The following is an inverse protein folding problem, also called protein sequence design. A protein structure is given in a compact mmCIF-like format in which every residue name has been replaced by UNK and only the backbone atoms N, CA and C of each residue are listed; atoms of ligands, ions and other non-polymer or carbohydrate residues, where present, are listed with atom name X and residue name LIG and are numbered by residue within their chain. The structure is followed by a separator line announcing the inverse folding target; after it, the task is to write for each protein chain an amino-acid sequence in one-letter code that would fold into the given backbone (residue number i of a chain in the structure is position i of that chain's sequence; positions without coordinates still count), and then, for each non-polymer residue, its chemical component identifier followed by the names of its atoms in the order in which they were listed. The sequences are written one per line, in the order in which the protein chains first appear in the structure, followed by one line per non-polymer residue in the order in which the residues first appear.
data_IF_823658237944
#
_entry.id   IF_823658237944
#
_cell.length_a   1.000
_cell.length_b   1.000
_cell.length_c   1.000
_cell.angle_alpha   90.00
_cell.angle_beta   90.00
_cell.angle_gamma   90.00
#
_symmetry.space_group_name_H-M   'P 1'
#
loop_
_entity.id
_entity.type
_entity.pdbx_description
1 polymer ?
#
# COMPACT_ATOMS: atom_id res chain seq x y z
N UNK A 1 -6.73 -6.09 13.45
CA UNK A 1 -7.55 -5.43 12.59
C UNK A 1 -8.37 -6.49 11.94
N UNK A 2 -9.52 -5.52 12.20
CA UNK A 2 -11.00 -6.83 12.67
C UNK A 2 -11.93 -5.84 10.70
N UNK A 3 -11.25 -5.00 10.36
CA UNK A 3 -12.09 -4.39 9.32
C UNK A 3 -12.63 -3.14 9.14
N UNK A 4 -12.78 -2.38 10.17
CA UNK A 4 -13.49 -1.27 10.53
C UNK A 4 -12.56 -0.38 11.14
N UNK A 5 -11.28 -0.49 11.16
CA UNK A 5 -9.70 0.22 11.59
C UNK A 5 -9.77 1.08 10.30
N UNK A 6 -9.86 2.32 10.38
CA UNK A 6 -8.81 3.65 8.95
C UNK A 6 -7.31 3.06 9.00
N UNK A 7 -7.51 2.64 7.98
CA UNK A 7 -5.68 2.09 7.83
C UNK A 7 -5.26 3.40 7.32
N UNK A 8 -3.74 3.37 7.63
CA UNK A 8 -2.59 4.61 6.64
C UNK A 8 -2.45 4.06 5.36
N UNK A 9 -2.36 4.49 4.18
CA UNK A 9 -1.40 3.92 3.05
C UNK A 9 -0.47 4.90 2.71
N UNK A 10 0.57 3.85 2.43
CA UNK A 10 1.51 4.50 2.01
C UNK A 10 2.04 3.50 0.90
N UNK A 11 3.30 4.34 0.18
CA UNK A 11 3.94 3.53 -1.40
C UNK A 11 5.37 3.33 -1.04
N UNK A 12 5.98 2.02 -1.19
CA UNK A 12 7.57 1.77 -1.18
C UNK A 12 7.89 1.95 -2.19
N UNK A 13 8.99 2.60 -1.74
CA UNK A 13 10.32 1.82 -2.63
C UNK A 13 11.05 0.75 -2.95
N UNK A 14 11.93 1.07 -3.50
CA UNK A 14 12.96 -0.60 -3.92
C UNK A 14 13.80 -1.08 -2.35
N UNK A 15 14.22 -0.03 -1.45
CA UNK A 15 14.65 -0.06 -0.25
C UNK A 15 14.09 -0.51 0.89
N UNK A 16 12.57 -0.45 0.55
CA UNK A 16 11.78 -0.36 1.81
C UNK A 16 11.32 0.93 2.48
N UNK A 17 11.54 2.11 1.85
CA UNK A 17 11.08 3.38 2.47
C UNK A 17 9.59 3.87 1.89
N UNK A 18 8.84 3.64 2.84
CA UNK A 18 7.81 4.16 2.62
C UNK A 18 7.04 5.74 2.41
N UNK A 19 6.73 5.71 1.49
CA UNK A 19 6.19 7.47 1.11
C UNK A 19 4.65 7.49 1.20
N UNK A 20 4.40 8.09 2.19
CA UNK A 20 3.16 8.50 2.68
C UNK A 20 2.39 9.62 2.93
N UNK A 21 1.48 10.63 2.88
CA UNK A 21 0.74 11.78 2.86
C UNK A 21 0.16 11.77 3.97
N UNK A 22 0.18 13.07 4.75
CA UNK A 22 -0.75 13.31 5.83
C UNK A 22 -1.08 14.80 5.65
N UNK A 23 -1.22 15.13 6.80
CA UNK A 23 -1.70 16.85 7.19
C UNK A 23 -0.38 17.50 7.38
N UNK A 24 0.64 16.96 7.63
CA UNK A 24 2.10 17.72 7.55
C UNK A 24 2.68 17.68 6.40
N UNK A 25 2.06 16.95 5.06
CA UNK A 25 2.69 16.64 4.20
C UNK A 25 3.19 15.59 3.71
N UNK A 26 4.15 15.01 2.71
CA UNK A 26 4.84 13.82 2.23
C UNK A 26 5.99 13.63 2.93
N UNK A 27 5.65 12.33 4.13
CA UNK A 27 6.70 11.42 4.59
C UNK A 27 7.79 10.66 3.99
N UNK A 28 8.84 10.08 4.31
CA UNK A 28 9.55 9.00 4.10
C UNK A 28 9.85 8.28 5.07
N UNK A 29 9.00 7.25 5.55
CA UNK A 29 9.35 6.62 6.43
C UNK A 29 9.94 5.05 6.34
N UNK A 30 10.75 5.40 7.36
CA UNK A 30 12.06 4.15 7.41
C UNK A 30 11.72 3.04 8.47
N UNK A 31 10.54 3.44 9.26
CA UNK A 31 10.29 2.62 10.32
C UNK A 31 8.60 3.00 10.15
N UNK A 32 8.15 1.93 11.34
CA UNK A 32 6.55 2.05 11.71
C UNK A 32 5.46 1.56 10.39
N UNK A 33 5.86 0.60 9.61
CA UNK A 33 5.38 0.16 9.14
C UNK A 33 5.41 -1.71 9.01
N UNK A 34 5.77 -1.92 9.91
CA UNK A 34 6.22 -3.46 10.15
C UNK A 34 5.25 -4.44 10.38
N UNK A 35 3.81 -3.78 10.60
CA UNK A 35 2.92 -4.31 11.13
C UNK A 35 1.74 -4.12 9.71
N UNK A 36 2.19 -3.94 8.59
CA UNK A 36 1.42 -3.36 7.54
C UNK A 36 0.71 -4.80 6.30
N UNK A 37 -0.07 -4.59 5.66
CA UNK A 37 -0.24 -5.38 5.02
C UNK A 37 0.02 -5.18 3.40
N UNK A 38 0.84 -5.86 2.78
CA UNK A 38 1.68 -5.40 1.64
C UNK A 38 1.18 -5.58 0.49
N UNK A 39 0.90 -4.69 -0.34
CA UNK A 39 -0.47 -5.24 -1.88
C UNK A 39 1.01 -5.25 -3.15
N UNK A 40 1.47 -6.45 -3.38
CA UNK A 40 2.41 -6.21 -4.83
C UNK A 40 1.63 -5.88 -5.72
N UNK A 41 2.01 -4.49 -5.77
CA UNK A 41 1.38 -3.95 -7.32
C UNK A 41 2.50 -4.03 -8.30
N UNK A 42 3.73 -4.48 -8.80
CA UNK A 42 4.75 -4.94 -9.77
C UNK A 42 4.71 -6.60 -9.52
N UNK A 43 4.32 -7.11 -10.93
CA UNK A 43 4.46 -8.52 -11.36
C UNK A 43 6.39 -8.80 -11.84
N UNK A 44 6.89 -9.88 -12.00
CA UNK A 44 7.96 -10.18 -12.20
C UNK A 44 8.38 -9.55 -13.71
N UNK A 45 7.41 -9.29 -14.53
CA UNK A 45 7.38 -9.31 -15.40
C UNK A 45 7.29 -7.53 -16.22
N UNK A 46 7.45 -6.69 -15.18
CA UNK A 46 7.14 -5.40 -14.71
C UNK A 46 8.84 -4.85 -14.72
N UNK A 47 10.00 -5.27 -14.77
CA UNK A 47 11.03 -5.36 -14.23
C UNK A 47 11.43 -3.97 -14.89
N UNK A 48 10.96 -3.52 -16.04
CA UNK A 48 11.57 -1.99 -16.53
C UNK A 48 10.45 -1.06 -15.99
N UNK A 49 9.63 -1.47 -15.12
CA UNK A 49 8.71 -1.03 -14.39
C UNK A 49 9.80 0.14 -13.06
N UNK A 50 10.27 -1.06 -12.34
CA UNK A 50 11.18 -1.00 -11.41
C UNK A 50 12.82 -0.07 -11.47
N UNK A 51 13.18 -0.09 -12.84
CA UNK A 51 14.07 1.09 -13.20
C UNK A 51 14.08 2.27 -12.77
N UNK A 52 12.88 2.58 -12.96
CA UNK A 52 12.60 4.02 -12.58
C UNK A 52 11.47 4.49 -11.78
N UNK A 53 11.21 3.38 -10.62
CA UNK A 53 10.03 3.50 -10.10
C UNK A 53 10.27 4.54 -9.03
N UNK A 54 11.72 4.14 -8.15
CA UNK A 54 12.05 5.17 -7.08
C UNK A 54 12.53 6.43 -7.24
N UNK A 55 13.01 6.88 -8.67
CA UNK A 55 13.19 8.19 -8.96
C UNK A 55 11.77 8.55 -9.16
N UNK A 56 11.09 8.09 -9.67
CA UNK A 56 9.47 8.71 -10.35
C UNK A 56 8.79 9.26 -8.85
N UNK A 57 9.33 7.75 -7.98
CA UNK A 57 8.68 8.37 -6.60
C UNK A 57 8.79 9.86 -5.71
N UNK A 58 10.52 9.57 -5.81
CA UNK A 58 11.30 11.04 -5.34
C UNK A 58 10.36 12.10 -5.85
N UNK A 59 10.75 12.18 -6.74
CA UNK A 59 9.93 13.05 -8.24
C UNK A 59 8.85 13.61 -7.78
N UNK A 60 7.68 12.26 -8.18
CA UNK A 60 6.45 12.79 -7.77
C UNK A 60 6.06 13.28 -6.10
N UNK A 61 7.08 12.93 -4.99
CA UNK A 61 6.64 12.97 -3.86
C UNK A 61 6.67 14.66 -3.30
N UNK A 62 7.61 14.94 -4.42
CA UNK A 62 8.04 16.60 -3.85
C UNK A 62 7.27 17.45 -5.01
N UNK A 63 5.43 16.97 -5.73
CA UNK A 63 5.23 18.04 -6.33
C UNK A 63 4.52 18.98 -5.48
N UNK A 64 3.72 19.89 -5.53
CA UNK A 64 3.29 20.89 -4.98
C UNK A 64 1.73 20.64 -4.97
N UNK A 65 1.62 19.63 -5.73
CA UNK A 65 -0.19 18.61 -5.09
C UNK A 65 0.06 18.46 -3.84
N UNK A 66 1.25 18.35 -3.29
CA UNK A 66 1.04 16.95 -2.18
C UNK A 66 1.46 18.41 -0.95
N UNK A 67 1.59 19.51 -0.91
CA UNK A 67 1.76 20.05 0.02
C UNK A 67 0.77 19.92 1.41
N UNK A 68 1.13 20.57 2.84
CA UNK A 68 0.81 20.28 3.60
C UNK A 68 -0.96 21.26 3.24
N UNK A 69 -1.13 22.13 2.92
CA UNK A 69 -2.45 22.67 3.05
C UNK A 69 -3.04 22.38 2.07
N UNK A 70 -2.55 21.37 0.71
CA UNK A 70 -3.53 20.65 -0.17
C UNK A 70 -3.96 19.32 0.72
N UNK A 71 -4.25 18.91 1.91
CA UNK A 71 -4.49 17.78 2.60
C UNK A 71 -6.14 18.15 2.79
N UNK A 72 -7.00 17.11 2.20
CA UNK A 72 -8.26 17.12 2.77
C UNK A 72 -8.67 15.26 2.87
N UNK A 73 -9.37 15.21 3.67
CA UNK A 73 -9.06 13.97 4.47
C UNK A 73 -10.30 12.60 3.77
N UNK A 74 -11.14 13.50 3.01
CA UNK A 74 -11.87 12.77 2.62
C UNK A 74 -11.39 12.44 0.95
N UNK A 75 -10.71 13.40 0.17
CA UNK A 75 -10.90 13.52 -1.28
C UNK A 75 -9.36 13.88 -1.47
N UNK A 76 -8.29 14.07 -0.55
CA UNK A 76 -6.76 14.33 -1.35
C UNK A 76 -6.00 13.90 0.21
N UNK A 77 -5.68 12.48 0.68
CA UNK A 77 -5.47 11.99 1.47
C UNK A 77 -4.31 11.24 1.03
N UNK A 78 -3.52 10.17 2.14
CA UNK A 78 -2.96 8.90 2.04
C UNK A 78 -3.02 8.01 0.78
N UNK A 79 -4.24 7.57 0.60
CA UNK A 79 -5.34 6.60 -0.40
C UNK A 79 -4.90 7.42 -1.97
N UNK A 80 -4.95 8.71 -1.83
CA UNK A 80 -5.45 9.31 -2.89
C UNK A 80 -3.96 9.22 -3.61
N UNK A 81 -3.66 9.66 -2.84
CA UNK A 81 -1.58 9.96 -2.65
C UNK A 81 -1.00 8.80 -3.80
N UNK A 82 -1.18 7.55 -2.70
CA UNK A 82 -0.72 6.63 -3.24
C UNK A 82 -1.81 5.98 -4.39
N UNK A 83 -2.57 6.28 -4.50
CA UNK A 83 -3.35 5.54 -6.30
C UNK A 83 -3.01 6.55 -7.12
N UNK A 84 -3.03 8.21 -7.11
CA UNK A 84 -2.34 9.24 -7.81
C UNK A 84 -1.11 8.82 -8.28
N UNK A 85 -0.01 8.25 -7.67
CA UNK A 85 1.08 7.58 -7.93
C UNK A 85 1.23 6.25 -9.36
N UNK A 86 0.21 5.49 -8.51
CA UNK A 86 0.16 4.36 -9.40
C UNK A 86 -0.18 4.70 -10.52
N UNK A 87 -1.13 5.75 -10.93
CA UNK A 87 -1.65 6.21 -12.04
C UNK A 87 -1.17 6.95 -12.93
N UNK A 88 -0.11 7.73 -12.22
CA UNK A 88 1.12 8.16 -12.88
C UNK A 88 1.67 7.73 -13.67
N UNK A 89 2.36 6.53 -12.76
CA UNK A 89 2.97 5.28 -13.66
C UNK A 89 2.66 4.74 -14.39
N UNK A 90 1.20 4.19 -14.41
CA UNK A 90 0.35 3.21 -15.53
C UNK A 90 0.21 4.22 -16.64
N UNK A 91 0.03 5.26 -16.52
CA UNK A 91 -0.34 6.63 -17.99
C UNK A 91 1.35 6.82 -18.58
N UNK A 92 2.12 6.66 -17.83
CA UNK A 92 3.62 6.33 -18.83
C UNK A 92 3.50 4.82 -19.33
N UNK A 93 2.88 3.83 -19.03
CA UNK A 93 2.95 2.95 -19.70
C UNK A 93 1.93 2.64 -20.69
N UNK A 94 0.91 3.69 -20.86
CA UNK A 94 0.02 4.07 -22.33
C UNK A 94 -1.07 3.38 -21.20
N UNK A 95 -1.12 3.14 -20.13
CA UNK A 95 -2.57 2.14 -19.68
C UNK A 95 -3.66 3.25 -19.33
N UNK A 96 -5.08 2.80 -19.20
CA UNK A 96 -5.71 3.59 -18.46
C UNK A 96 -5.34 3.50 -16.89
N UNK A 97 -5.84 4.66 -16.21
CA UNK A 97 -5.52 5.22 -14.73
C UNK A 97 -6.99 4.09 -14.09
N UNK A 98 -7.19 3.49 -13.03
CA UNK A 98 -7.82 2.86 -12.04
C UNK A 98 -8.48 4.35 -11.50
N UNK A 99 -9.81 3.51 -10.98
CA UNK A 99 -10.36 4.57 -10.17
C UNK A 99 -10.52 4.12 -8.46
N UNK A 100 -10.59 4.74 -7.83
CA UNK A 100 -10.75 4.68 -6.37
C UNK A 100 -11.37 3.23 -5.57
N UNK A 101 -12.31 2.97 -6.68
CA UNK A 101 -13.17 2.19 -6.35
C UNK A 101 -12.49 0.43 -6.94
N UNK A 102 -12.05 0.81 -8.66
CA UNK A 102 -11.32 -0.33 -9.55
C UNK A 102 -9.82 -0.83 -8.22
N UNK A 103 -9.04 -0.04 -7.81
CA UNK A 103 -7.99 -0.46 -7.21
C UNK A 103 -8.28 -1.02 -5.70
N UNK A 104 -9.73 -0.27 -4.86
CA UNK A 104 -9.85 -1.11 -3.96
C UNK A 104 -10.47 -2.76 -3.80
N UNK A 105 -11.25 -2.88 -5.40
CA UNK A 105 -11.95 -4.02 -5.41
C UNK A 105 -10.92 -5.07 -5.84
N UNK A 106 -10.12 -4.60 -6.45
CA UNK A 106 -9.42 -5.43 -7.33
C UNK A 106 -7.88 -5.65 -6.58
N UNK A 107 -7.44 -4.93 -6.05
CA UNK A 107 -5.82 -5.05 -4.80
C UNK A 107 -6.55 -4.88 -3.17
N UNK A 108 -6.88 -3.94 -2.45
CA UNK A 108 -7.12 -3.79 -1.62
C UNK A 108 -8.11 -4.57 -0.65
N UNK A 109 -9.05 -4.85 -1.15
CA UNK A 109 -10.59 -5.80 -0.42
C UNK A 109 -9.59 -7.08 -0.24
N UNK A 110 -9.11 -7.73 -1.67
CA UNK A 110 -8.50 -9.51 -1.29
C UNK A 110 -7.55 -9.37 -0.23
N UNK A 111 -6.87 -8.88 0.10
CA UNK A 111 -5.78 -8.43 0.92
C UNK A 111 -6.24 -8.49 2.42
N UNK A 112 -7.08 -6.93 2.34
CA UNK A 112 -7.35 -6.96 3.69
C UNK A 112 -8.63 -8.23 4.24
N UNK A 113 -9.12 -9.07 3.14
CA UNK A 113 -10.27 -10.17 3.42
C UNK A 113 -9.22 -11.17 4.17
N UNK A 114 -8.05 -11.69 3.39
CA UNK A 114 -6.83 -12.66 3.53
C UNK A 114 -5.84 -12.06 5.18
N UNK A 115 -5.64 -10.98 5.21
CA UNK A 115 -5.15 -10.46 7.09
C UNK A 115 -6.47 -10.60 7.80
N UNK A 116 -7.44 -10.44 7.56
CA UNK A 116 -8.58 -10.56 8.28
C UNK A 116 -8.63 -12.22 8.63
N UNK A 117 -8.93 -12.97 7.76
CA UNK A 117 -9.03 -14.57 7.93
C UNK A 117 -7.94 -14.91 8.78
N UNK A 118 -6.28 -14.47 8.41
CA UNK A 118 -5.11 -14.51 9.23
C UNK A 118 -5.56 -14.40 11.08
N UNK A 119 -5.67 -13.09 10.85
CA UNK A 119 -5.52 -12.58 12.51
C UNK A 119 -6.52 -13.22 13.30
N UNK A 120 -7.45 -13.76 12.38
CA UNK A 120 -8.81 -14.62 12.96
C UNK A 120 -8.40 -15.95 13.60
N UNK A 121 -8.13 -16.78 12.86
CA UNK A 121 -6.96 -17.96 12.86
C UNK A 121 -6.12 -17.95 14.09
N UNK A 122 -5.18 -17.06 13.92
CA UNK A 122 -4.35 -16.64 14.96
C UNK A 122 -4.52 -16.61 16.46
N UNK A 123 -5.87 -15.76 16.12
CA UNK A 123 -6.43 -15.61 17.75
C UNK A 123 -6.97 -17.05 18.22
N UNK A 124 -7.89 -17.67 17.45
CA UNK A 124 -8.03 -18.39 17.53
C UNK A 124 -7.27 -19.81 18.11
N UNK A 125 -6.04 -19.86 18.06
CA UNK A 125 -4.70 -20.64 17.76
C UNK A 125 -4.43 -20.50 18.97
N UNK A 126 -3.86 -19.24 19.08
CA UNK A 126 -3.57 -18.95 20.73
C UNK A 126 -4.15 -19.37 22.03
N UNK A 127 -5.46 -19.01 21.62
CA UNK A 127 -6.48 -19.73 23.25
C UNK A 127 -6.71 -21.29 23.06
N UNK A 128 -5.80 -21.78 22.09
CA UNK A 128 -6.31 -23.50 22.28
C UNK A 128 -4.89 -24.16 22.20
N UNK A 129 -4.48 -25.02 22.91
CA UNK A 129 -3.65 -26.33 22.74
C UNK A 129 -3.24 -27.06 21.32
N UNK A 130 -2.81 -26.45 20.47
CA UNK A 130 -2.77 -26.89 19.40
C UNK A 130 -1.22 -27.13 18.80
N UNK A 131 -0.74 -28.24 18.36
CA UNK A 131 0.21 -28.80 17.68
C UNK A 131 0.01 -29.21 16.70
N UNK A 132 1.48 -28.36 16.21
CA UNK A 132 1.59 -27.79 14.57
C UNK A 132 2.59 -29.20 13.81
N UNK A 133 1.60 -30.34 13.46
CA UNK A 133 2.12 -31.37 12.82
C UNK A 133 3.35 -30.41 11.21
N UNK A 134 4.71 -30.81 11.14
CA UNK A 134 5.29 -30.64 10.03
C UNK A 134 4.47 -31.05 8.76
N UNK A 135 4.65 -30.61 7.64
CA UNK A 135 4.53 -31.11 6.64
C UNK A 135 4.90 -32.39 6.08
N UNK A 136 4.71 -33.47 5.60
CA UNK A 136 5.98 -34.83 5.09
C UNK A 136 6.61 -33.65 3.85
N UNK A 137 7.78 -34.32 3.47
CA UNK A 137 8.54 -34.41 3.25
C UNK A 137 8.27 -34.14 1.63
#
# INVERSE_FOLDING_TARGET
YDGSSDLHVGITDSRGVVYNYDQEGVHRAHSGWEQCICIPLVQPHMLELLQHWDDLLEEFSEGEAWLPHRYEEQEHNCYTFALAFINHVLSRQGKQPLSKGEFTERFVIPQSRRASRYLRLQRELAHRDCYIVPLPE
#
